data_IF_302547045838
#
_entry.id   IF_302547045838
#
_cell.length_a   1.000
_cell.length_b   1.000
_cell.length_c   1.000
_cell.angle_alpha   90.00
_cell.angle_beta   90.00
_cell.angle_gamma   90.00
#
_symmetry.space_group_name_H-M   'P 1'
#
loop_
_entity.id
_entity.type
_entity.pdbx_description
1 polymer ?
#
# COMPACT_ATOMS: atom_id res chain seq x y z
N UNK A 1 6.99 -8.33 -9.94
CA UNK A 1 5.75 -8.52 -9.83
C UNK A 1 5.52 -9.90 -8.53
N UNK A 2 6.55 -9.68 -7.97
CA UNK A 2 6.82 -10.54 -7.09
C UNK A 2 5.45 -10.74 -5.44
N UNK A 3 5.08 -9.25 -5.44
CA UNK A 3 4.25 -9.20 -4.35
C UNK A 3 3.49 -8.05 -4.30
N UNK A 4 1.85 -8.21 -3.52
CA UNK A 4 0.61 -7.27 -3.79
C UNK A 4 0.42 -6.80 -2.02
N UNK A 5 0.38 -5.02 -2.20
CA UNK A 5 0.28 -4.96 -0.88
C UNK A 5 -0.89 -3.57 -0.35
N UNK A 6 -1.78 -4.24 0.40
CA UNK A 6 -2.43 -2.86 1.48
C UNK A 6 -2.46 -1.97 2.31
N UNK A 7 -2.48 -1.23 1.91
CA UNK A 7 -2.80 0.01 3.15
C UNK A 7 -4.11 0.49 4.06
N UNK A 8 -4.44 -0.25 4.79
CA UNK A 8 -5.76 -0.25 5.49
C UNK A 8 -6.57 -1.47 5.69
N UNK A 9 -6.63 -2.97 5.92
CA UNK A 9 -7.00 -3.97 5.72
C UNK A 9 -8.42 -4.08 5.94
N UNK A 10 -9.04 -3.45 5.49
CA UNK A 10 -10.66 -3.18 5.89
C UNK A 10 -11.15 -4.24 4.56
N UNK A 11 -12.47 -4.65 4.68
CA UNK A 11 -13.47 -5.19 3.79
C UNK A 11 -12.67 -5.64 2.24
N UNK A 12 -12.90 -4.01 2.00
CA UNK A 12 -12.01 -4.13 0.50
C UNK A 12 -10.78 -4.83 0.17
N UNK A 13 -9.36 -4.44 1.03
CA UNK A 13 -8.49 -4.96 0.99
C UNK A 13 -8.25 -6.45 1.59
N UNK A 14 -8.91 -6.83 2.30
CA UNK A 14 -9.03 -8.43 2.49
C UNK A 14 -9.63 -8.84 1.36
N UNK A 15 -10.85 -8.46 0.49
CA UNK A 15 -10.98 -9.13 -0.44
C UNK A 15 -10.66 -9.13 -1.78
N UNK A 16 -9.28 -7.94 -2.09
CA UNK A 16 -8.07 -7.75 -2.70
C UNK A 16 -7.19 -8.98 -2.57
N UNK A 17 -7.03 -8.84 -1.00
CA UNK A 17 -6.35 -10.20 -0.56
C UNK A 17 -6.03 -11.38 -1.17
N UNK A 18 -7.84 -11.94 -0.76
CA UNK A 18 -8.35 -13.05 -1.08
C UNK A 18 -7.91 -13.72 -2.41
N UNK A 19 -8.35 -12.65 -3.51
CA UNK A 19 -8.16 -12.86 -4.81
C UNK A 19 -6.97 -13.26 -5.57
N UNK A 20 -5.76 -12.01 -4.81
CA UNK A 20 -4.37 -12.04 -5.01
C UNK A 20 -3.71 -13.50 -4.15
N UNK A 21 -4.43 -14.10 -3.07
CA UNK A 21 -3.71 -15.15 -2.74
C UNK A 21 -4.14 -16.17 -3.48
N UNK A 22 -4.82 -16.00 -4.48
CA UNK A 22 -5.78 -17.79 -5.44
C UNK A 22 -4.71 -17.29 -6.80
N UNK A 23 -3.94 -16.17 -6.84
CA UNK A 23 -2.77 -15.89 -7.89
C UNK A 23 -1.66 -16.31 -7.83
N UNK A 24 -1.39 -17.41 -6.61
CA UNK A 24 -0.05 -17.72 -5.95
C UNK A 24 0.73 -16.09 -5.83
N UNK A 25 -0.14 -14.99 -5.41
CA UNK A 25 1.26 -13.94 -4.86
C UNK A 25 0.99 -13.85 -3.32
N UNK A 26 2.18 -13.63 -2.93
CA UNK A 26 2.40 -12.84 -1.00
C UNK A 26 1.69 -11.88 -0.93
N UNK A 27 1.34 -11.57 0.25
CA UNK A 27 0.33 -10.55 0.17
C UNK A 27 1.00 -10.07 1.65
N UNK A 28 1.03 -8.85 2.11
CA UNK A 28 1.56 -8.56 3.12
C UNK A 28 0.63 -6.78 3.28
N UNK A 29 0.78 -5.90 4.59
CA UNK A 29 0.09 -5.11 4.45
C UNK A 29 0.43 -4.12 6.02
N UNK A 30 0.18 -2.97 5.86
CA UNK A 30 0.07 -1.87 6.65
C UNK A 30 -1.35 -1.18 7.50
N UNK A 31 -1.74 -1.08 8.60
CA UNK A 31 -2.59 -0.82 9.29
C UNK A 31 -2.45 -0.26 10.38
N UNK A 32 -2.81 0.61 10.92
CA UNK A 32 -2.61 1.00 12.48
C UNK A 32 -1.95 0.37 13.42
N UNK A 33 -2.84 -1.25 13.78
CA UNK A 33 -2.83 -2.28 14.33
C UNK A 33 -2.96 -3.64 13.64
N UNK A 34 -1.21 -4.66 13.79
CA UNK A 34 -1.75 -5.28 13.36
C UNK A 34 -2.88 -6.43 13.93
N UNK A 35 -3.01 -7.08 12.23
CA UNK A 35 -5.19 -7.84 12.82
C UNK A 35 -4.58 -9.43 13.20
N UNK A 36 -5.44 -9.99 14.07
CA UNK A 36 -5.09 -11.18 14.53
C UNK A 36 -5.49 -12.26 13.54
N UNK A 37 -6.52 -11.94 13.16
CA UNK A 37 -7.42 -12.38 12.10
C UNK A 37 -7.04 -12.94 10.69
N UNK A 38 -5.65 -12.48 10.39
CA UNK A 38 -4.94 -12.19 8.76
C UNK A 38 -4.04 -13.22 9.31
N UNK A 39 -3.29 -13.39 8.02
CA UNK A 39 -1.86 -14.61 7.95
C UNK A 39 -1.15 -13.67 6.92
N UNK A 40 -1.47 -12.68 6.26
CA UNK A 40 -0.55 -11.69 5.95
C UNK A 40 0.64 -11.25 6.89
N UNK A 41 1.74 -11.05 6.24
CA UNK A 41 2.67 -10.39 6.67
C UNK A 41 2.76 -8.78 7.14
N UNK A 42 2.24 -8.59 8.69
CA UNK A 42 2.50 -6.88 8.83
C UNK A 42 3.87 -6.26 8.97
N UNK A 43 3.71 -5.06 8.41
CA UNK A 43 4.69 -4.09 8.90
C UNK A 43 4.11 -2.94 8.96
N UNK A 44 5.04 -2.47 10.36
CA UNK A 44 4.27 -0.85 11.10
C UNK A 44 4.65 0.13 10.41
N UNK A 45 5.87 0.27 9.60
CA UNK A 45 6.36 0.77 8.46
C UNK A 45 5.77 1.01 6.94
N UNK A 46 5.37 2.00 6.76
CA UNK A 46 4.87 2.34 5.14
C UNK A 46 6.04 2.40 4.44
N UNK A 47 7.29 3.01 4.40
CA UNK A 47 8.18 2.92 3.73
C UNK A 47 8.79 0.93 3.81
N UNK A 48 9.00 0.45 4.41
CA UNK A 48 9.29 -0.93 4.54
C UNK A 48 8.32 -2.01 3.55
N UNK A 49 7.15 -1.21 4.15
CA UNK A 49 6.29 -1.64 3.28
C UNK A 49 6.43 -1.77 1.92
N UNK A 50 6.73 -0.46 1.68
CA UNK A 50 6.80 -0.06 0.02
C UNK A 50 8.26 -0.76 -0.68
N UNK A 51 9.40 -0.35 -0.09
CA UNK A 51 10.30 -0.94 -0.38
C UNK A 51 10.17 -2.83 -0.70
N UNK A 52 9.78 -3.54 -0.11
CA UNK A 52 9.31 -5.06 -0.33
C UNK A 52 7.73 -5.12 -1.11
N UNK A 53 7.56 -4.04 -2.00
CA UNK A 53 6.20 -3.77 -2.64
C UNK A 53 7.09 -3.93 -4.50
N UNK A 54 6.06 -4.80 -5.25
CA UNK A 54 6.02 -4.50 -6.23
C UNK A 54 4.72 -3.71 -6.40
N UNK A 55 3.48 -3.91 -6.19
CA UNK A 55 2.62 -2.99 -6.12
C UNK A 55 1.92 -2.28 -5.10
N UNK A 56 1.76 -1.65 -4.86
CA UNK A 56 1.46 -0.43 -3.58
C UNK A 56 -0.05 0.17 -3.96
N UNK A 57 -1.21 -1.12 -3.48
CA UNK A 57 -2.64 -0.95 -2.75
C UNK A 57 -3.53 -0.30 -2.13
N UNK A 58 -3.83 1.29 -2.26
CA UNK A 58 -4.07 2.26 -0.85
C UNK A 58 -5.72 2.96 -1.13
N UNK A 59 -6.45 1.74 0.47
CA UNK A 59 -7.81 2.32 0.00
C UNK A 59 -8.15 2.26 2.22
N UNK A 60 -7.58 2.82 2.24
CA UNK A 60 -7.04 3.51 4.07
C UNK A 60 -8.72 4.82 3.57
N UNK A 61 -9.01 4.88 4.59
CA UNK A 61 -9.98 6.60 4.88
C UNK A 61 -8.54 7.17 4.93
N UNK A 62 -9.39 8.65 4.83
CA UNK A 62 -8.49 10.20 4.55
C UNK A 62 -8.89 10.49 6.60
N UNK A 63 -7.91 10.78 7.17
CA UNK A 63 -7.92 11.13 8.36
C UNK A 63 -6.85 11.97 7.82
N UNK A 64 -6.56 13.19 9.27
CA UNK A 64 -5.01 13.03 9.61
C UNK A 64 -3.77 12.87 9.47
N UNK A 65 -3.92 11.75 10.06
CA UNK A 65 -2.74 11.01 10.32
C UNK A 65 -2.61 9.84 8.81
N UNK A 66 -3.56 10.02 7.77
CA UNK A 66 -3.58 9.18 6.16
C UNK A 66 -2.88 10.84 5.52
N UNK A 67 -3.25 12.00 5.67
CA UNK A 67 -2.77 12.45 4.96
C UNK A 67 -1.55 12.74 4.13
N UNK A 68 -1.11 12.52 2.77
CA UNK A 68 0.05 12.42 2.62
C UNK A 68 0.74 11.59 3.07
N UNK A 69 0.43 10.60 3.36
CA UNK A 69 1.15 9.41 3.88
C UNK A 69 1.75 8.64 2.44
N UNK A 70 1.38 8.97 1.27
CA UNK A 70 2.14 7.90 0.47
C UNK A 70 3.09 9.27 -0.01
N UNK A 71 3.74 9.82 0.25
CA UNK A 71 5.00 10.83 0.16
C UNK A 71 6.14 10.18 -0.69
N UNK A 72 7.75 11.05 -0.47
CA UNK A 72 8.64 10.98 -1.97
C UNK A 72 8.96 10.16 -1.08
N UNK A 73 9.07 9.69 0.24
CA UNK A 73 10.09 8.65 0.62
C UNK A 73 9.42 6.87 0.23
N UNK A 74 7.94 7.20 0.39
CA UNK A 74 7.36 5.66 -0.14
C UNK A 74 7.32 5.59 -1.59
N UNK A 75 7.02 6.38 -2.33
CA UNK A 75 7.56 6.51 -3.82
C UNK A 75 8.85 6.55 -4.18
N UNK A 76 9.60 6.51 -3.71
CA UNK A 76 11.07 6.69 -3.51
C UNK A 76 11.79 4.74 -2.89
N UNK A 77 10.64 4.40 -2.43
CA UNK A 77 10.95 2.85 -1.65
C UNK A 77 10.05 1.81 -2.48
N UNK A 78 9.26 2.24 -3.24
CA UNK A 78 8.23 1.29 -4.58
C UNK A 78 9.14 1.16 -5.42
N UNK A 79 9.58 2.24 -5.74
CA UNK A 79 10.84 2.32 -7.04
C UNK A 79 10.46 2.04 -8.41
N UNK A 80 11.17 2.32 -8.98
CA UNK A 80 10.96 2.84 -10.64
C UNK A 80 9.98 1.65 -11.55
N UNK A 81 10.04 0.96 -10.73
CA UNK A 81 9.21 -0.32 -11.43
C UNK A 81 8.03 -0.99 -10.57
N UNK A 82 7.79 -0.11 -9.94
CA UNK A 82 6.43 -0.41 -8.36
C UNK A 82 5.48 0.29 -9.07
N UNK A 83 4.01 -0.21 -8.76
CA UNK A 83 2.96 0.46 -9.22
C UNK A 83 1.94 1.14 -8.09
N UNK A 84 1.55 2.17 -8.23
CA UNK A 84 0.87 2.52 -7.20
C UNK A 84 -0.73 2.62 -7.54
N UNK A 85 -1.77 1.83 -7.13
CA UNK A 85 -2.81 2.09 -7.34
C UNK A 85 -3.31 2.57 -6.17
N UNK A 86 -4.34 3.99 -6.08
CA UNK A 86 -4.72 4.47 -5.19
C UNK A 86 -6.58 4.24 -5.05
N UNK A 87 -7.37 3.66 -4.40
CA UNK A 87 -8.34 3.48 -4.65
C UNK A 87 -9.19 4.05 -3.07
N UNK A 88 -8.68 4.99 -2.51
CA UNK A 88 -9.09 5.72 -1.47
C UNK A 88 -9.53 7.36 -1.97
N UNK A 89 -8.36 8.24 -1.71
CA UNK A 89 -8.51 9.41 -1.59
C UNK A 89 -7.29 10.25 -2.38
N UNK A 90 -7.38 11.16 -3.22
CA UNK A 90 -6.61 11.82 -3.88
C UNK A 90 -5.38 12.80 -2.58
N UNK A 91 -6.17 12.66 -1.61
CA UNK A 91 -5.19 13.35 -0.62
C UNK A 91 -4.16 12.44 0.44
N UNK A 92 -4.66 11.40 -0.04
CA UNK A 92 -3.78 9.98 0.66
C UNK A 92 -2.54 10.23 0.08
N UNK A 93 -2.23 11.01 -1.35
CA UNK A 93 -0.42 10.74 -1.62
C UNK A 93 -0.29 12.33 -1.98
N UNK A 94 0.98 12.36 -1.88
CA UNK A 94 1.64 13.87 -2.22
C UNK A 94 1.63 14.03 -3.97
N UNK A 95 0.38 14.79 -4.57
CA UNK A 95 0.43 14.87 -6.00
C UNK A 95 1.86 15.47 -6.70
N UNK A 96 2.51 16.70 -6.38
CA UNK A 96 4.16 16.75 -6.65
C UNK A 96 4.85 15.95 -6.69
N UNK A 97 5.13 14.82 -5.44
CA UNK A 97 5.68 13.75 -5.46
C UNK A 97 5.18 12.83 -6.48
N UNK A 98 4.41 12.19 -6.70
CA UNK A 98 3.67 11.66 -8.05
C UNK A 98 3.80 11.90 -9.46
N UNK A 99 4.06 13.10 -9.31
CA UNK A 99 4.13 13.88 -10.68
C UNK A 99 5.51 13.44 -11.11
N UNK A 100 6.35 14.17 -10.37
CA UNK A 100 7.94 13.69 -10.85
C UNK A 100 8.35 12.23 -10.84
N UNK A 101 7.53 11.22 -10.02
CA UNK A 101 7.60 10.01 -10.74
C UNK A 101 7.56 8.92 -12.12
N UNK A 102 6.64 10.08 -12.31
CA UNK A 102 6.18 9.54 -13.32
C UNK A 102 6.30 9.85 -14.71
N UNK A 103 7.37 10.88 -15.07
CA UNK A 103 8.12 11.28 -15.97
C UNK A 103 9.87 10.44 -16.46
#
# INVERSE_FOLDING_TARGET
>A
WQNCWYRGLGRIGLAIGKRAEAVGRPIIYHSRSEKPDVTYKYYSNMTELATNSDILVVSCPLTKETLHIINREVIGALGQKGVLVNIGRGPLMDEPAVGECTA
#
